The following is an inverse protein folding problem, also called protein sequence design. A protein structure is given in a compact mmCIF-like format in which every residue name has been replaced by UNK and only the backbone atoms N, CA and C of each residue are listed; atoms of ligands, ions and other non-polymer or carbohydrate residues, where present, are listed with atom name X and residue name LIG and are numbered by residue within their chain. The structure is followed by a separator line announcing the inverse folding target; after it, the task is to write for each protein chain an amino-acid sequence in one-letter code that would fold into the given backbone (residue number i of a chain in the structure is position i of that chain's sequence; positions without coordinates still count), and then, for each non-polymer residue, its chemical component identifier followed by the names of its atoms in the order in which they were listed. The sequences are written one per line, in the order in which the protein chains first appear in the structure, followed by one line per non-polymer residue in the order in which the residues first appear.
data_IF_429860931083
#
_entry.id   IF_429860931083
#
_cell.length_a   1.000
_cell.length_b   1.000
_cell.length_c   1.000
_cell.angle_alpha   90.00
_cell.angle_beta   90.00
_cell.angle_gamma   90.00
#
_symmetry.space_group_name_H-M   'P 1'
#
loop_
_entity.id
_entity.type
_entity.pdbx_description
1 polymer ?
#
# COMPACT_ATOMS: atom_id res chain seq x y z
N UNK A 1 -1.82 -15.94 -4.15
CA UNK A 1 -0.98 -15.02 -3.64
C UNK A 1 -1.66 -14.44 -2.56
N UNK A 2 -1.52 -12.96 -1.80
CA UNK A 2 -1.83 -12.65 -1.01
C UNK A 2 -3.04 -11.49 -1.04
N UNK A 3 -4.44 -11.44 -0.54
CA UNK A 3 -5.10 -9.99 -0.72
C UNK A 3 -4.42 -9.29 0.32
N UNK A 4 -4.39 -8.06 0.28
CA UNK A 4 -4.18 -6.71 1.21
C UNK A 4 -4.93 -5.98 0.59
N UNK A 5 -5.67 -4.83 1.51
CA UNK A 5 -6.52 -3.85 1.50
C UNK A 5 -5.19 -2.87 2.05
N UNK A 6 -5.66 -1.00 1.01
CA UNK A 6 -4.88 -0.14 1.43
C UNK A 6 -5.36 0.57 0.68
N UNK A 7 -4.58 1.80 1.23
CA UNK A 7 -4.57 3.52 0.41
C UNK A 7 -3.79 3.79 0.53
N UNK A 8 -3.52 4.87 -0.74
CA UNK A 8 -2.70 5.84 -0.93
C UNK A 8 -2.68 7.07 -0.43
N UNK A 9 -2.00 7.90 0.02
CA UNK A 9 -1.82 9.54 0.94
C UNK A 9 -0.75 9.94 -0.48
N UNK A 10 -1.31 11.02 -0.45
CA UNK A 10 -0.22 12.12 -0.91
C UNK A 10 -0.46 13.53 -0.56
N UNK A 11 0.32 14.18 0.20
CA UNK A 11 -0.11 15.69 1.08
C UNK A 11 0.78 16.68 0.65
N UNK A 12 0.37 18.05 0.32
CA UNK A 12 1.48 18.89 0.23
C UNK A 12 1.71 19.29 1.72
N UNK A 13 3.63 19.66 1.81
CA UNK A 13 3.80 20.09 2.84
C UNK A 13 3.67 21.78 3.02
N UNK A 14 3.30 21.96 4.31
CA UNK A 14 3.17 22.89 5.08
C UNK A 14 4.34 23.91 5.19
N UNK A 15 4.39 25.27 4.97
CA UNK A 15 5.14 26.18 5.19
C UNK A 15 4.65 26.83 6.71
N UNK A 16 6.12 26.81 7.02
CA UNK A 16 6.11 27.43 8.56
C UNK A 16 4.75 29.34 8.87
N UNK A 17 5.14 29.87 7.62
CA UNK A 17 4.40 31.34 7.48
C UNK A 17 3.12 31.06 6.89
N UNK A 18 2.50 29.70 6.65
CA UNK A 18 1.20 29.13 6.15
C UNK A 18 1.36 29.00 5.05
N UNK A 19 0.48 28.74 4.19
CA UNK A 19 0.09 27.66 2.59
C UNK A 19 1.06 26.43 2.69
N UNK A 20 1.38 26.51 1.42
CA UNK A 20 2.15 24.98 1.35
C UNK A 20 3.49 24.83 0.49
N UNK A 21 4.40 24.03 0.76
CA UNK A 21 5.11 24.16 -0.65
C UNK A 21 4.71 23.78 -1.63
N UNK A 22 5.06 24.23 -3.12
CA UNK A 22 4.86 23.72 -4.59
C UNK A 22 4.86 22.32 -4.96
N UNK A 23 6.30 21.92 -4.51
CA UNK A 23 6.84 20.96 -4.94
C UNK A 23 7.33 19.94 -4.07
N UNK A 24 7.14 20.11 -2.49
CA UNK A 24 7.24 19.21 -1.77
C UNK A 24 6.01 18.72 -1.08
N UNK A 25 6.16 17.03 -1.05
CA UNK A 25 5.18 16.42 -0.95
C UNK A 25 4.95 15.40 0.39
N UNK A 26 4.66 14.79 1.10
CA UNK A 26 4.72 13.15 1.57
C UNK A 26 3.69 12.45 0.86
N UNK A 27 4.94 11.66 0.60
CA UNK A 27 4.02 10.53 -0.26
C UNK A 27 3.83 8.96 1.05
N UNK A 28 2.96 8.80 0.97
CA UNK A 28 2.40 7.75 2.00
C UNK A 28 1.29 6.96 1.20
N UNK A 29 1.46 5.21 1.74
CA UNK A 29 0.75 4.12 1.79
C UNK A 29 0.29 3.66 3.14
N UNK A 30 -0.67 3.32 3.50
CA UNK A 30 -1.08 2.60 4.74
C UNK A 30 -2.03 1.52 4.03
N UNK A 31 -2.10 -0.12 4.89
CA UNK A 31 -2.38 -1.09 4.26
C UNK A 31 -2.47 -1.74 5.25
N UNK A 32 -3.10 -3.14 5.04
CA UNK A 32 -3.20 -4.12 5.90
C UNK A 32 -3.05 -5.32 5.33
N UNK A 33 -2.83 -6.92 6.15
CA UNK A 33 -2.97 -8.28 5.31
C UNK A 33 -2.46 -9.42 6.37
N UNK A 34 -3.39 -10.61 5.73
CA UNK A 34 -4.04 -10.89 4.62
C UNK A 34 -5.51 -10.35 4.34
N UNK A 35 -6.78 -9.96 4.16
CA UNK A 35 -7.87 -9.09 4.16
C UNK A 35 -8.71 -10.30 4.50
N UNK A 36 -8.77 -11.51 4.65
CA UNK A 36 -9.44 -11.98 5.36
C UNK A 36 -9.46 -12.55 6.66
N UNK A 37 -8.01 -12.59 6.72
CA UNK A 37 -7.26 -12.78 8.55
C UNK A 37 -6.68 -11.41 8.72
N UNK A 38 -6.69 -10.53 8.97
CA UNK A 38 -5.21 -9.77 9.65
C UNK A 38 -4.39 -9.61 10.41
N UNK A 39 -2.99 -9.56 9.87
CA UNK A 39 -2.22 -9.94 10.65
C UNK A 39 -1.10 -8.98 11.09
N UNK A 40 -0.83 -8.24 10.03
CA UNK A 40 -0.39 -6.78 10.32
C UNK A 40 -0.55 -5.63 9.29
N UNK A 41 -0.73 -4.31 10.07
CA UNK A 41 -0.69 -3.12 9.47
C UNK A 41 0.66 -2.67 9.82
N UNK A 42 0.10 -1.61 8.08
CA UNK A 42 2.01 -1.53 7.74
C UNK A 42 1.80 0.08 7.15
N UNK A 43 2.22 1.56 7.58
CA UNK A 43 2.09 2.22 7.23
C UNK A 43 3.85 2.66 6.75
N UNK A 44 3.68 3.10 5.29
CA UNK A 44 5.24 3.97 4.79
C UNK A 44 4.85 4.92 4.30
N UNK A 45 5.66 6.02 4.68
CA UNK A 45 5.45 7.36 4.88
C UNK A 45 7.05 7.84 4.23
N UNK A 46 6.77 8.77 3.24
CA UNK A 46 8.28 9.22 2.46
C UNK A 46 7.74 10.54 2.50
N UNK A 47 8.69 11.24 2.96
CA UNK A 47 9.29 13.10 3.05
C UNK A 47 10.09 13.40 2.52
N UNK A 48 9.42 13.98 1.20
CA UNK A 48 10.38 15.06 0.03
C UNK A 48 10.93 14.11 -0.98
N UNK A 49 9.84 12.96 -1.23
CA UNK A 49 10.64 12.18 -2.43
C UNK A 49 11.15 12.62 -4.03
N UNK A 50 11.86 12.67 -3.79
CA UNK A 50 12.69 13.00 -4.91
C UNK A 50 12.63 12.39 -6.69
N UNK A 51 12.01 11.47 -6.47
CA UNK A 51 11.72 11.07 -7.90
C UNK A 51 10.34 10.96 -8.41
N UNK A 52 9.68 11.04 -7.94
CA UNK A 52 8.08 11.19 -8.17
C UNK A 52 7.45 11.50 -6.67
N UNK A 53 6.34 12.36 -6.35
CA UNK A 53 5.59 13.24 -5.83
C UNK A 53 4.74 12.16 -4.62
N UNK A 54 3.87 11.38 -5.87
CA UNK A 54 2.92 10.63 -5.90
C UNK A 54 2.82 9.48 -4.56
N UNK A 55 2.63 8.82 -3.59
CA UNK A 55 2.07 7.98 -3.14
C UNK A 55 1.38 6.71 -3.01
N UNK A 56 0.79 6.77 -4.63
CA UNK A 56 1.15 5.21 -5.96
C UNK A 56 1.73 4.79 -6.02
N UNK A 57 3.06 5.89 -6.34
CA UNK A 57 4.42 5.43 -7.83
C UNK A 57 5.33 5.14 -6.81
N UNK A 58 5.88 5.57 -5.24
CA UNK A 58 6.60 5.72 -4.80
C UNK A 58 6.83 5.08 -3.15
N UNK A 59 5.45 5.07 -2.60
CA UNK A 59 5.08 4.56 -1.25
C UNK A 59 4.87 3.24 -1.94
N UNK A 60 3.76 2.60 -2.54
CA UNK A 60 2.98 1.61 -2.72
C UNK A 60 3.75 0.16 -3.29
N UNK A 61 4.94 0.47 -4.18
CA UNK A 61 6.13 -0.81 -4.11
C UNK A 61 6.88 -1.15 -3.15
N UNK A 62 6.94 -0.16 -2.15
CA UNK A 62 7.49 -0.08 -1.08
C UNK A 62 6.96 -1.08 -0.09
N UNK A 63 5.66 -0.66 0.31
CA UNK A 63 4.86 -1.16 1.14
C UNK A 63 4.40 -3.09 0.38
N UNK A 64 4.50 -3.52 -0.43
CA UNK A 64 4.34 -4.28 -1.33
C UNK A 64 5.87 -5.21 -1.12
N UNK A 65 6.83 -4.57 -0.74
CA UNK A 65 7.96 -5.53 -0.68
C UNK A 65 8.00 -5.72 0.75
N UNK A 66 7.93 -4.82 1.84
CA UNK A 66 7.59 -5.00 3.15
C UNK A 66 6.63 -6.13 3.52
N UNK A 67 5.46 -6.19 2.45
CA UNK A 67 4.52 -6.53 2.90
C UNK A 67 4.64 -8.60 2.51
N UNK A 68 5.38 -8.27 1.17
CA UNK A 68 5.84 -9.62 0.94
C UNK A 68 6.80 -10.30 2.02
N UNK A 69 7.41 -9.51 2.12
CA UNK A 69 8.57 -10.06 3.46
C UNK A 69 7.79 -10.60 5.10
N UNK A 70 6.84 -10.10 5.60
CA UNK A 70 6.41 -10.18 6.56
C UNK A 70 5.33 -11.45 6.14
N UNK A 71 4.77 -11.83 4.90
CA UNK A 71 4.17 -13.03 5.18
C UNK A 71 4.97 -13.57 4.82
N UNK A 72 6.16 -13.93 4.42
CA UNK A 72 7.05 -15.09 4.63
C UNK A 72 7.68 -15.32 5.83
N UNK A 73 8.13 -14.23 6.71
CA UNK A 73 8.35 -13.88 8.16
C UNK A 73 7.84 -14.97 8.76
N UNK A 74 6.43 -14.58 8.72
CA UNK A 74 5.53 -15.05 9.69
C UNK A 74 4.64 -16.17 9.62
N UNK A 75 5.30 -16.92 7.95
CA UNK A 75 4.85 -18.45 7.55
C UNK A 75 3.11 -18.02 6.96
N UNK A 76 2.76 -17.11 7.01
CA UNK A 76 1.63 -16.93 6.62
C UNK A 76 1.14 -18.02 5.49
N UNK A 77 -0.18 -18.66 5.38
CA UNK A 77 -0.15 -18.87 3.95
C UNK A 77 -0.96 -18.58 2.86
N UNK A 78 -0.83 -18.39 1.79
CA UNK A 78 -1.09 -18.10 1.15
C UNK A 78 -3.00 -17.61 0.85
N UNK A 79 -4.02 -17.08 0.20
CA UNK A 79 -5.00 -17.06 0.28
C UNK A 79 -5.70 -17.84 -0.43
N UNK A 80 -6.26 -18.59 -0.26
CA UNK A 80 -7.04 -19.46 -1.26
C UNK A 80 -8.03 -19.08 -2.29
N UNK A 81 -8.27 -18.15 -1.64
CA UNK A 81 -9.73 -17.03 -2.40
C UNK A 81 -9.05 -16.80 -4.28
N UNK A 82 -8.80 -17.82 -4.88
CA UNK A 82 -8.89 -17.75 -6.44
C UNK A 82 -9.27 -19.17 -7.09
N UNK A 83 -10.09 -18.45 -7.84
CA UNK A 83 -11.43 -19.98 -8.55
C UNK A 83 -12.93 -19.75 -8.11
N UNK A 84 -13.92 -18.64 -8.01
CA UNK A 84 -15.43 -19.09 -8.33
C UNK A 84 -15.59 -17.70 -9.39
N UNK A 85 -15.17 -17.67 -10.29
CA UNK A 85 -15.84 -16.32 -11.40
C UNK A 85 -15.38 -16.66 -12.82
N UNK A 86 -15.64 -18.36 -13.30
CA UNK A 86 -15.02 -18.32 -14.27
C UNK A 86 -16.12 -19.29 -15.22
N UNK A 87 -17.44 -20.18 -14.82
CA UNK A 87 -18.00 -21.51 -15.17
C UNK A 87 -19.42 -20.93 -15.03
N UNK A 88 -20.00 -20.28 -15.05
CA UNK A 88 -21.73 -20.19 -15.21
C UNK A 88 -22.03 -19.42 -16.04
N UNK A 89 -21.58 -19.22 -17.19
CA UNK A 89 -22.29 -18.26 -18.55
C UNK A 89 -22.12 -18.99 -19.87
N UNK A 90 -22.18 -20.44 -19.84
CA UNK A 90 -23.01 -20.99 -20.95
C UNK A 90 -23.36 -22.38 -20.41
N UNK A 91 -24.35 -22.39 -20.51
CA UNK A 91 -25.63 -23.37 -20.55
C UNK A 91 -26.63 -23.12 -21.36
#
# INVERSE_FOLDING_TARGET
GYEVAGKTGTSSIPLETGGYHEDLTIASYVGFGPVENPRFVILVKIDHPTVEPWGSLVAAPVFRAIASELFRYYHIPPSTSQQTIAREDTN
#
